data_IF_828184723312
#
_entry.id   IF_828184723312
#
_cell.length_a   1.000
_cell.length_b   1.000
_cell.length_c   1.000
_cell.angle_alpha   90.00
_cell.angle_beta   90.00
_cell.angle_gamma   90.00
#
_symmetry.space_group_name_H-M   'P 1'
#
loop_
_entity.id
_entity.type
_entity.pdbx_description
1 polymer ?
#
# COMPACT_ATOMS: atom_id res chain seq x y z
N UNK A 1 11.34 -0.14 20.70
CA UNK A 1 11.65 -0.30 19.51
C UNK A 1 11.25 1.19 18.45
N UNK A 2 11.40 1.87 17.29
CA UNK A 2 10.82 2.96 17.06
C UNK A 2 9.42 2.31 16.22
N UNK A 3 8.88 1.01 16.37
CA UNK A 3 7.76 0.73 15.97
C UNK A 3 6.48 0.43 17.09
N UNK A 4 7.26 1.19 18.61
CA UNK A 4 6.27 0.93 19.57
C UNK A 4 5.70 -0.44 20.47
N UNK A 5 6.97 -1.66 20.13
CA UNK A 5 6.71 -2.68 21.02
C UNK A 5 7.12 -3.62 21.94
N UNK A 6 6.30 -4.03 22.98
CA UNK A 6 7.38 -4.35 23.89
C UNK A 6 7.13 -6.25 24.16
N UNK A 7 8.43 -6.14 23.49
CA UNK A 7 8.56 -7.22 23.58
C UNK A 7 9.66 -7.64 24.68
N UNK A 8 9.01 -8.97 25.79
CA UNK A 8 9.57 -9.40 27.23
C UNK A 8 11.33 -9.78 26.55
N UNK A 9 12.08 -8.53 26.92
CA UNK A 9 13.98 -8.62 26.84
C UNK A 9 14.44 -9.85 27.16
N UNK A 10 14.64 -10.98 25.92
CA UNK A 10 15.46 -11.97 26.27
C UNK A 10 14.26 -13.35 26.27
N UNK A 11 13.07 -12.93 25.67
CA UNK A 11 12.62 -14.16 25.62
C UNK A 11 12.91 -14.59 24.16
N UNK A 12 12.59 -15.64 23.73
CA UNK A 12 12.30 -16.37 22.47
C UNK A 12 11.81 -15.45 20.84
N UNK A 13 11.09 -14.69 21.65
CA UNK A 13 10.54 -13.72 20.62
C UNK A 13 10.85 -12.36 20.16
N UNK A 14 11.12 -12.23 21.52
CA UNK A 14 12.56 -10.57 20.93
C UNK A 14 13.47 -11.36 20.43
N UNK A 15 14.26 -12.65 20.65
CA UNK A 15 15.71 -12.70 19.73
C UNK A 15 14.96 -13.05 17.93
N UNK A 16 13.89 -13.89 18.02
CA UNK A 16 13.71 -13.85 16.89
C UNK A 16 13.34 -12.63 16.52
N UNK A 17 12.45 -11.99 16.46
CA UNK A 17 11.98 -10.14 16.32
C UNK A 17 13.19 -9.38 16.18
N UNK A 18 14.23 -9.79 16.87
CA UNK A 18 15.92 -8.76 16.86
C UNK A 18 17.07 -9.22 15.22
N UNK A 19 16.68 -10.85 15.32
CA UNK A 19 17.16 -11.41 13.92
C UNK A 19 16.86 -11.11 12.96
N UNK A 20 15.11 -10.79 12.68
CA UNK A 20 14.52 -10.08 11.46
C UNK A 20 14.67 -8.79 11.39
N UNK A 21 14.78 -7.98 12.41
CA UNK A 21 15.30 -6.82 12.68
C UNK A 21 16.55 -6.57 11.95
N UNK A 22 17.47 -6.99 12.72
CA UNK A 22 18.94 -6.95 12.08
C UNK A 22 19.02 -7.08 10.17
N UNK A 23 18.54 -8.35 9.77
CA UNK A 23 18.40 -8.88 8.74
C UNK A 23 18.17 -7.67 7.76
N UNK A 24 16.91 -6.93 8.18
CA UNK A 24 16.53 -6.03 7.01
C UNK A 24 17.12 -4.83 7.43
N UNK A 25 17.77 -4.53 8.79
CA UNK A 25 18.47 -3.34 8.60
C UNK A 25 20.00 -3.32 7.82
N UNK A 26 20.71 -4.66 7.69
CA UNK A 26 21.67 -4.52 6.94
C UNK A 26 21.57 -4.52 5.21
N UNK A 27 20.03 -5.14 4.98
CA UNK A 27 19.57 -5.13 3.73
C UNK A 27 19.28 -3.59 3.32
N UNK A 28 18.74 -2.82 4.28
CA UNK A 28 18.56 -1.75 4.24
C UNK A 28 19.57 -0.43 3.47
N UNK A 29 20.76 -1.30 4.31
CA UNK A 29 22.43 -0.62 3.95
C UNK A 29 22.66 -1.06 2.68
N UNK A 30 22.86 -2.12 2.62
CA UNK A 30 22.83 -2.80 0.90
C UNK A 30 22.53 -2.24 -0.35
N UNK A 31 20.79 -1.82 -0.27
CA UNK A 31 20.00 -1.48 -0.99
C UNK A 31 20.51 -0.11 -1.49
N UNK A 32 20.91 0.71 -0.67
CA UNK A 32 21.52 2.30 -0.37
C UNK A 32 22.71 2.75 -0.39
N UNK A 33 23.46 1.24 -0.49
CA UNK A 33 25.15 1.68 -1.43
C UNK A 33 24.57 1.56 -2.38
N UNK A 34 23.84 0.96 -3.86
CA UNK A 34 23.66 0.71 -4.82
C UNK A 34 24.00 2.19 -5.67
N UNK A 35 24.65 1.68 -6.89
CA UNK A 35 24.85 2.93 -7.85
C UNK A 35 23.58 3.03 -8.70
N UNK A 36 22.97 4.26 -8.61
CA UNK A 36 22.01 4.83 -9.89
C UNK A 36 20.70 4.02 -9.07
N UNK A 37 20.98 4.51 -7.97
CA UNK A 37 19.51 4.08 -6.96
C UNK A 37 18.61 5.41 -6.80
N UNK A 38 17.16 5.19 -7.75
CA UNK A 38 15.67 5.72 -7.62
C UNK A 38 15.34 6.09 -5.99
N UNK A 39 15.52 5.18 -5.54
CA UNK A 39 14.75 5.83 -3.78
C UNK A 39 15.18 5.14 -3.36
N UNK A 40 15.02 5.32 -1.40
CA UNK A 40 15.91 5.01 -0.64
C UNK A 40 15.59 3.91 0.50
N UNK A 41 15.76 3.26 0.40
CA UNK A 41 15.59 2.00 1.43
C UNK A 41 15.33 2.84 3.07
N UNK A 42 14.39 2.12 3.75
CA UNK A 42 14.12 2.95 5.12
C UNK A 42 13.33 1.85 6.19
N UNK A 43 13.91 2.08 7.49
CA UNK A 43 13.40 0.87 8.31
C UNK A 43 12.25 1.64 8.59
N UNK A 44 10.64 -0.01 8.52
CA UNK A 44 9.71 0.75 9.07
C UNK A 44 9.15 -0.40 9.63
N UNK A 45 7.33 -0.07 10.00
CA UNK A 45 6.88 -0.68 11.19
C UNK A 45 6.51 -2.50 11.11
N UNK A 46 7.28 -3.16 9.37
CA UNK A 46 7.11 -4.61 8.96
C UNK A 46 8.70 -5.33 9.43
N UNK A 47 9.56 -4.32 9.69
CA UNK A 47 11.09 -4.30 9.67
C UNK A 47 11.08 -6.01 10.85
N UNK A 48 10.12 -6.15 11.38
CA UNK A 48 10.34 -7.45 12.28
C UNK A 48 9.51 -8.03 12.43
N UNK A 49 8.64 -8.11 10.97
CA UNK A 49 7.54 -9.08 10.81
C UNK A 49 8.43 -10.33 10.23
N UNK A 50 8.06 -11.66 10.04
CA UNK A 50 8.07 -12.67 9.19
C UNK A 50 7.71 -12.95 7.72
N UNK A 51 7.45 -13.81 7.27
CA UNK A 51 6.99 -13.12 5.78
C UNK A 51 5.45 -13.44 5.71
N UNK A 52 4.73 -14.55 6.54
CA UNK A 52 3.41 -15.15 6.94
C UNK A 52 2.55 -13.87 7.45
N UNK A 53 3.24 -12.86 8.30
CA UNK A 53 2.73 -11.79 8.67
C UNK A 53 2.80 -10.34 8.14
N UNK A 54 3.81 -10.80 7.09
CA UNK A 54 4.25 -10.13 6.13
C UNK A 54 2.83 -9.98 4.80
N UNK A 55 2.51 -11.51 4.77
CA UNK A 55 1.47 -12.01 3.84
C UNK A 55 0.10 -10.88 3.65
N UNK A 56 -0.32 -11.29 5.31
CA UNK A 56 -1.29 -10.87 5.90
C UNK A 56 -2.16 -9.44 5.12
N UNK A 57 -1.03 -8.54 5.58
CA UNK A 57 -1.45 -7.05 5.24
C UNK A 57 -1.11 -7.29 3.06
N UNK A 58 -1.23 -8.04 2.65
CA UNK A 58 -0.95 -7.87 1.22
C UNK A 58 -2.48 -8.38 0.96
N UNK A 59 -3.54 -7.39 0.79
CA UNK A 59 -4.94 -8.40 0.62
C UNK A 59 -5.64 -8.72 -0.38
N UNK A 60 -5.04 -8.31 -1.41
CA UNK A 60 -4.95 -8.40 -2.89
C UNK A 60 -4.80 -9.45 -3.62
N UNK A 61 -5.94 -10.55 -4.00
CA UNK A 61 -5.59 -11.74 -4.28
C UNK A 61 -6.19 -11.65 -5.42
N UNK A 62 -6.33 -10.64 -6.62
CA UNK A 62 -6.69 -10.72 -8.51
C UNK A 62 -7.57 -11.30 -8.36
N UNK A 63 -8.24 -11.25 -7.63
CA UNK A 63 -10.18 -12.05 -8.09
C UNK A 63 -10.60 -11.14 -9.10
N UNK A 64 -10.14 -9.75 -9.56
CA UNK A 64 -11.12 -8.62 -10.22
C UNK A 64 -10.66 -9.25 -11.70
N UNK A 65 -10.32 -10.77 -12.45
CA UNK A 65 -10.21 -10.94 -13.11
C UNK A 65 -11.70 -11.38 -14.37
N UNK A 66 -12.52 -10.52 -15.06
CA UNK A 66 -13.80 -11.27 -15.92
C UNK A 66 -13.19 -12.55 -16.54
N UNK A 67 -13.90 -13.80 -15.58
CA UNK A 67 -13.66 -15.03 -16.34
C UNK A 67 -13.61 -15.78 -14.73
N UNK A 68 -13.85 -16.01 -13.49
CA UNK A 68 -13.52 -16.80 -11.81
C UNK A 68 -14.90 -17.39 -11.99
N UNK A 69 -15.25 -18.80 -12.03
CA UNK A 69 -16.48 -19.60 -11.60
C UNK A 69 -17.66 -19.29 -11.02
N UNK A 70 -17.86 -17.92 -10.63
CA UNK A 70 -18.40 -17.23 -10.03
C UNK A 70 -18.60 -15.85 -10.09
N UNK A 71 -17.88 -15.45 -10.81
CA UNK A 71 -17.84 -13.89 -11.17
C UNK A 71 -18.94 -13.60 -11.81
N UNK A 72 -19.79 -12.76 -11.63
CA UNK A 72 -20.86 -11.86 -12.21
C UNK A 72 -19.88 -11.43 -13.48
N UNK A 73 -20.94 -11.87 -14.32
CA UNK A 73 -19.79 -10.94 -15.78
C UNK A 73 -20.85 -9.40 -16.12
N UNK A 74 -19.22 -9.15 -14.97
CA UNK A 74 -18.74 -7.39 -15.49
C UNK A 74 -18.95 -7.42 -16.74
N UNK A 75 -20.21 -7.62 -17.83
CA UNK A 75 -20.52 -7.11 -18.68
C UNK A 75 -19.02 -6.00 -19.25
N UNK A 76 -19.63 -5.69 -20.53
CA UNK A 76 -19.13 -4.76 -21.15
C UNK A 76 -20.38 -3.32 -20.44
N UNK A 77 -20.17 -3.33 -19.16
CA UNK A 77 -20.87 -2.28 -18.13
C UNK A 77 -20.15 -1.04 -18.79
N UNK A 78 -20.82 -0.60 -19.73
CA UNK A 78 -20.12 0.76 -19.84
C UNK A 78 -18.94 0.92 -19.17
N UNK A 79 -17.69 0.92 -19.26
CA UNK A 79 -16.65 1.66 -18.45
C UNK A 79 -17.50 2.75 -18.19
N UNK A 80 -17.39 3.36 -16.77
CA UNK A 80 -17.76 4.35 -16.43
C UNK A 80 -16.75 5.93 -17.63
N UNK A 81 -15.41 5.33 -17.30
CA UNK A 81 -14.49 5.51 -18.32
C UNK A 81 -15.14 5.54 -19.86
N UNK A 82 -16.01 5.71 -20.43
CA UNK A 82 -16.72 5.80 -21.74
C UNK A 82 -16.22 7.18 -21.86
N UNK A 83 -14.93 7.46 -22.53
CA UNK A 83 -14.35 8.85 -22.69
C UNK A 83 -15.30 9.26 -24.26
N UNK A 84 -17.02 9.94 -23.62
CA UNK A 84 -17.32 10.65 -24.47
C UNK A 84 -17.31 11.78 -24.68
N UNK A 85 -16.34 12.33 -23.99
CA UNK A 85 -15.67 13.80 -24.75
C UNK A 85 -14.73 13.48 -25.47
N UNK A 86 -14.32 14.32 -26.54
CA UNK A 86 -12.88 14.54 -27.11
C UNK A 86 -11.71 14.74 -26.06
N UNK A 87 -10.32 14.13 -26.35
CA UNK A 87 -9.21 14.38 -25.33
C UNK A 87 -8.76 15.30 -25.29
N UNK A 88 -9.41 16.57 -24.26
CA UNK A 88 -8.33 17.87 -23.72
C UNK A 88 -7.21 17.83 -23.42
N UNK A 89 -6.62 19.07 -23.97
CA UNK A 89 -5.05 18.86 -23.41
C UNK A 89 -5.37 18.93 -21.89
N UNK A 90 -4.70 18.51 -21.07
CA UNK A 90 -5.10 18.30 -19.73
C UNK A 90 -4.14 19.91 -19.23
N UNK A 91 -4.20 20.13 -17.98
CA UNK A 91 -3.97 21.93 -17.66
C UNK A 91 -2.51 21.69 -17.21
N UNK A 92 -1.51 22.62 -17.57
CA UNK A 92 -0.22 22.35 -17.34
C UNK A 92 -0.26 22.62 -16.03
N UNK A 93 -0.98 23.23 -15.39
CA UNK A 93 -1.02 23.47 -14.40
C UNK A 93 -1.54 22.57 -12.95
N UNK A 94 -1.95 21.71 -13.51
CA UNK A 94 -2.34 20.73 -12.64
C UNK A 94 -1.36 18.93 -12.74
N UNK A 95 -0.82 19.18 -11.57
CA UNK A 95 0.72 18.29 -11.25
C UNK A 95 -0.14 16.98 -10.20
N UNK A 96 -0.56 17.39 -9.11
CA UNK A 96 -1.65 16.21 -8.19
C UNK A 96 -2.63 16.67 -7.76
N UNK A 97 -2.65 15.50 -6.71
CA UNK A 97 -3.82 15.74 -5.50
C UNK A 97 -3.35 15.62 -4.03
N UNK A 98 -2.56 15.59 -3.57
CA UNK A 98 -1.57 15.90 -2.11
C UNK A 98 -2.22 17.03 -1.56
N UNK A 99 -3.20 18.13 -2.36
CA UNK A 99 -3.69 19.73 -1.82
C UNK A 99 -5.02 18.60 -0.92
N UNK A 100 -5.67 17.57 -1.28
CA UNK A 100 -7.00 17.25 -0.90
C UNK A 100 -6.93 16.67 0.56
N UNK A 101 -7.53 17.07 1.47
CA UNK A 101 -7.46 16.45 2.75
C UNK A 101 -7.70 15.16 3.45
N UNK A 102 -8.63 14.56 2.11
CA UNK A 102 -8.40 13.07 1.94
C UNK A 102 -7.40 12.56 1.94
N UNK A 103 -6.66 13.03 0.72
CA UNK A 103 -5.00 12.50 0.33
C UNK A 103 -3.58 13.16 1.35
N UNK A 104 -4.26 13.76 2.05
CA UNK A 104 -2.87 14.18 3.28
C UNK A 104 -3.74 13.26 4.62
N UNK A 105 -4.32 12.82 4.35
CA UNK A 105 -4.85 11.60 5.65
C UNK A 105 -4.26 10.31 5.37
N UNK A 106 -3.21 9.30 5.21
CA UNK A 106 -3.29 8.44 5.06
C UNK A 106 -3.52 7.42 6.00
N UNK A 107 -4.19 6.75 5.52
CA UNK A 107 -4.99 5.84 6.23
C UNK A 107 -4.27 4.55 6.16
N UNK A 108 -4.20 4.12 7.63
CA UNK A 108 -3.27 2.82 7.76
C UNK A 108 -4.66 1.73 8.23
N UNK A 109 -4.63 0.94 6.99
CA UNK A 109 -5.14 -0.89 7.28
C UNK A 109 -5.09 -1.61 8.06
N UNK A 110 -4.03 -1.13 8.91
CA UNK A 110 -3.84 -1.70 10.23
C UNK A 110 -2.97 -3.47 9.86
N UNK A 111 -3.74 -4.41 10.45
CA UNK A 111 -3.24 -6.08 10.01
C UNK A 111 -4.11 -6.53 9.14
N UNK A 112 -5.19 -6.29 8.56
CA UNK A 112 -5.84 -6.45 8.45
C UNK A 112 -5.34 -6.69 6.81
N UNK A 113 -5.51 -7.03 5.50
CA UNK A 113 -5.46 -7.40 4.59
C UNK A 113 -6.65 -6.91 3.65
N UNK A 114 -6.65 -5.56 4.00
CA UNK A 114 -7.55 -4.56 3.33
C UNK A 114 -7.56 -3.63 2.66
N UNK A 115 -6.57 -3.87 1.88
CA UNK A 115 -5.95 -2.71 1.16
C UNK A 115 -7.20 -2.17 -0.08
N UNK A 116 -7.38 -3.74 -0.67
CA UNK A 116 -8.86 -2.96 -1.37
C UNK A 116 -9.77 -1.78 -0.66
N UNK A 117 -10.58 -2.51 0.20
CA UNK A 117 -11.30 -1.28 0.87
C UNK A 117 -10.69 -0.22 1.47
N UNK A 118 -9.41 0.29 1.96
CA UNK A 118 -9.12 1.16 2.35
C UNK A 118 -9.08 1.98 0.58
N UNK A 119 -8.34 1.65 -0.48
CA UNK A 119 -8.17 1.87 -1.59
C UNK A 119 -9.90 2.80 -2.39
N UNK A 120 -10.75 1.91 -2.18
CA UNK A 120 -11.91 2.46 -2.33
C UNK A 120 -12.58 3.22 -1.89
N UNK A 121 -12.49 3.46 -0.20
CA UNK A 121 -13.17 4.22 0.28
C UNK A 121 -12.37 5.32 0.47
N UNK A 122 -10.84 5.66 0.27
CA UNK A 122 -10.01 6.86 -0.19
C UNK A 122 -10.48 7.58 -2.28
N UNK A 123 -10.65 6.14 -2.64
CA UNK A 123 -11.41 7.30 -4.07
C UNK A 123 -12.70 7.96 -3.91
N UNK A 124 -13.74 7.13 -3.19
CA UNK A 124 -15.34 7.70 -2.79
C UNK A 124 -15.22 8.71 -2.37
N UNK A 125 -14.72 9.13 -1.08
CA UNK A 125 -14.07 10.29 -0.66
C UNK A 125 -13.62 11.27 -1.36
N UNK A 126 -12.29 10.90 -1.54
CA UNK A 126 -11.59 12.11 -2.54
C UNK A 126 -12.69 12.75 -3.67
N UNK A 127 -13.45 12.02 -3.99
CA UNK A 127 -14.61 12.09 -4.81
C UNK A 127 -15.49 13.07 -4.30
N UNK A 128 -15.90 12.83 -3.41
CA UNK A 128 -16.59 13.70 -2.59
C UNK A 128 -16.32 15.17 -2.02
N UNK A 129 -14.62 14.49 -2.02
CA UNK A 129 -14.29 16.30 -1.68
C UNK A 129 -13.97 16.89 -2.99
N UNK A 130 -13.73 16.81 -3.99
CA UNK A 130 -13.31 17.24 -5.55
C UNK A 130 -15.02 18.05 -5.59
N UNK A 131 -16.06 17.17 -5.61
CA UNK A 131 -17.70 17.93 -6.32
C UNK A 131 -18.56 18.48 -5.23
#
# INVERSE_FOLDING_TARGET
>A
SRAGRAYAKGSEEYHERLALYTSRAQEVERLNTMPNRRWTAGINKFADRNEEERATVRGWKGMASAGGPGGYSVGRAASFLSRTGRATVLPTEFTNWTNLETVKNVRDQGTCGSCWAVTAGTVLDAHAEIH
#
